data_IF_037764752703
#
_entry.id   IF_037764752703
#
_cell.length_a   1.000
_cell.length_b   1.000
_cell.length_c   1.000
_cell.angle_alpha   90.00
_cell.angle_beta   90.00
_cell.angle_gamma   90.00
#
_symmetry.space_group_name_H-M   'P 1'
#
loop_
_entity.id
_entity.type
_entity.pdbx_description
1 polymer ?
#
# COMPACT_ATOMS: atom_id res chain seq x y z
N UNK A 1 -21.13 13.64 -19.54
CA UNK A 1 -21.20 12.38 -18.16
C UNK A 1 -20.77 12.87 -16.79
N UNK A 2 -21.35 12.67 -15.77
CA UNK A 2 -21.18 13.66 -14.43
C UNK A 2 -19.43 12.86 -14.24
N UNK A 3 -18.15 14.47 -13.74
CA UNK A 3 -17.22 13.97 -13.13
C UNK A 3 -17.49 12.78 -12.07
N UNK A 4 -15.93 12.10 -12.33
CA UNK A 4 -15.74 11.05 -11.54
C UNK A 4 -15.50 12.29 -10.07
N UNK A 5 -16.10 11.10 -8.61
CA UNK A 5 -15.69 11.17 -7.74
C UNK A 5 -14.88 10.34 -7.09
N UNK A 6 -13.98 10.79 -6.98
CA UNK A 6 -12.89 9.98 -6.54
C UNK A 6 -12.37 10.28 -4.62
N UNK A 7 -12.17 9.71 -3.95
CA UNK A 7 -11.73 10.00 -2.51
C UNK A 7 -10.59 9.23 -2.05
N UNK A 8 -9.69 9.36 -1.43
CA UNK A 8 -8.48 9.00 -1.47
C UNK A 8 -9.01 8.65 0.50
N UNK A 9 -8.56 7.47 1.22
CA UNK A 9 -8.38 7.09 2.71
C UNK A 9 -6.82 6.49 3.04
N UNK A 10 -6.74 6.97 4.39
CA UNK A 10 -5.41 6.37 4.51
C UNK A 10 -4.83 7.20 5.32
N UNK A 11 -3.01 6.77 5.51
CA UNK A 11 -2.26 7.41 6.54
C UNK A 11 -1.40 8.75 5.32
N UNK A 12 0.15 8.61 5.64
CA UNK A 12 0.70 9.44 5.26
C UNK A 12 1.53 9.02 3.98
N UNK A 13 1.25 7.78 3.77
CA UNK A 13 1.80 7.47 2.08
C UNK A 13 0.53 8.08 1.08
N UNK A 14 -1.01 8.24 1.28
CA UNK A 14 -1.92 8.38 1.05
C UNK A 14 -2.54 10.09 0.60
N UNK A 15 -1.64 10.66 2.17
CA UNK A 15 -1.61 11.98 2.27
C UNK A 15 -0.39 12.80 1.31
N UNK A 16 0.49 12.06 0.63
CA UNK A 16 1.26 12.32 -0.10
C UNK A 16 2.38 12.96 0.78
N UNK A 17 2.92 12.09 2.01
CA UNK A 17 4.25 12.49 2.29
C UNK A 17 5.19 12.28 1.54
N UNK A 18 6.21 13.08 1.31
CA UNK A 18 7.37 13.06 0.50
C UNK A 18 7.47 14.05 -0.86
N UNK A 19 6.54 13.97 -1.52
CA UNK A 19 5.76 15.18 -2.75
C UNK A 19 5.34 15.84 -2.42
N UNK A 20 6.01 17.01 -2.20
CA UNK A 20 5.29 18.54 -1.70
C UNK A 20 5.21 19.36 -2.90
N UNK A 21 4.42 20.08 -2.91
CA UNK A 21 4.62 21.33 -3.75
C UNK A 21 4.11 22.72 -2.73
N UNK A 22 3.68 23.72 -3.64
CA UNK A 22 3.19 24.56 -3.09
C UNK A 22 1.90 25.03 -2.34
N UNK A 23 0.94 23.92 -2.81
CA UNK A 23 -0.01 23.97 -2.48
C UNK A 23 0.08 22.71 -0.95
N UNK A 24 1.01 22.21 -0.89
CA UNK A 24 1.24 21.04 0.10
C UNK A 24 1.76 19.18 0.28
N UNK A 25 1.02 18.28 0.31
CA UNK A 25 1.18 17.10 -0.04
C UNK A 25 0.48 17.02 -1.18
N UNK A 26 0.84 16.26 -2.49
CA UNK A 26 0.00 16.08 -3.16
C UNK A 26 0.03 14.39 -3.74
N UNK A 27 0.91 13.54 -3.41
CA UNK A 27 0.79 12.14 -3.05
C UNK A 27 0.21 11.51 -4.71
N UNK A 28 0.36 9.85 -4.61
CA UNK A 28 0.00 9.10 -5.57
C UNK A 28 -1.53 9.44 -5.63
N UNK A 29 -2.75 9.64 -4.91
CA UNK A 29 -3.64 10.15 -5.14
C UNK A 29 -3.94 10.93 -6.37
N UNK A 30 -3.37 11.88 -5.97
CA UNK A 30 -3.63 13.31 -6.41
C UNK A 30 -3.07 13.32 -7.95
N UNK A 31 -2.00 12.53 -7.86
CA UNK A 31 -1.15 12.31 -9.25
C UNK A 31 -2.28 11.60 -10.26
N UNK A 32 -2.81 10.11 -9.17
CA UNK A 32 -3.71 9.82 -10.52
C UNK A 32 -5.14 10.43 -10.98
N UNK A 33 -5.63 11.28 -9.79
CA UNK A 33 -7.20 11.69 -10.14
C UNK A 33 -7.66 12.33 -11.58
N UNK A 34 -6.31 12.58 -12.32
CA UNK A 34 -6.90 13.47 -13.43
C UNK A 34 -6.99 12.77 -14.89
N UNK A 35 -6.05 11.01 -14.70
CA UNK A 35 -6.11 10.06 -15.01
C UNK A 35 -7.61 9.30 -15.32
N UNK A 36 -8.43 9.09 -14.19
CA UNK A 36 -9.54 9.01 -14.06
C UNK A 36 -10.54 9.60 -14.97
N UNK A 37 -10.88 10.67 -15.56
CA UNK A 37 -11.46 11.15 -16.58
C UNK A 37 -11.41 13.04 -16.86
N UNK A 38 -12.12 13.39 -17.73
CA UNK A 38 -12.13 15.02 -17.61
C UNK A 38 -13.09 15.03 -16.31
N UNK A 39 -12.42 16.53 -16.05
CA UNK A 39 -13.18 17.08 -14.87
C UNK A 39 -13.55 16.04 -13.00
N UNK A 40 -12.78 14.97 -13.08
CA UNK A 40 -12.61 14.11 -11.80
C UNK A 40 -12.36 15.10 -10.81
N UNK A 41 -13.42 15.14 -9.60
CA UNK A 41 -13.79 16.16 -8.76
C UNK A 41 -12.77 15.17 -7.67
N UNK A 42 -11.75 15.51 -7.44
CA UNK A 42 -10.95 14.66 -5.98
C UNK A 42 -11.06 15.30 -4.72
N UNK A 43 -10.93 14.39 -3.90
CA UNK A 43 -11.19 14.80 -2.07
C UNK A 43 -9.77 13.51 -1.67
N UNK A 44 -8.79 14.52 -1.19
CA UNK A 44 -8.01 13.47 0.39
C UNK A 44 -8.58 13.89 1.52
N UNK A 45 -8.86 12.52 2.07
CA UNK A 45 -9.27 12.76 3.62
C UNK A 45 -8.20 12.08 4.33
N UNK A 46 -6.84 11.68 3.63
CA UNK A 46 -5.73 10.86 4.44
C UNK A 46 -4.98 11.62 5.36
N UNK A 47 -4.65 10.97 6.62
CA UNK A 47 -4.19 12.01 7.27
C UNK A 47 -3.00 11.19 8.03
N UNK A 48 -1.88 11.57 8.02
CA UNK A 48 -0.77 11.10 8.50
C UNK A 48 -0.62 10.48 9.90
N UNK A 49 0.03 9.34 9.75
CA UNK A 49 0.18 8.82 10.99
C UNK A 49 -1.43 7.57 11.31
N UNK A 50 -2.25 7.81 10.79
CA UNK A 50 -3.69 7.11 10.82
C UNK A 50 -3.48 5.70 10.53
N UNK A 51 -4.59 5.27 11.61
CA UNK A 51 -4.48 3.39 12.06
C UNK A 51 -5.76 2.98 10.94
N UNK A 52 -6.07 1.54 10.99
CA UNK A 52 -7.38 1.27 10.38
C UNK A 52 -8.69 2.14 11.76
N UNK A 53 -8.32 1.92 12.32
CA UNK A 53 -9.40 2.45 13.35
C UNK A 53 -9.90 4.34 13.03
N UNK A 54 -8.74 4.77 12.98
CA UNK A 54 -9.04 6.14 12.23
C UNK A 54 -9.81 6.41 10.83
N UNK A 55 -9.29 5.19 10.09
CA UNK A 55 -10.54 5.57 8.86
C UNK A 55 -11.54 5.40 8.64
N UNK A 56 -11.56 3.63 9.56
CA UNK A 56 -12.94 3.74 10.19
C UNK A 56 -13.91 4.24 10.74
N UNK A 57 -13.37 5.14 11.70
CA UNK A 57 -14.45 6.02 12.42
C UNK A 57 -14.33 7.47 11.94
N UNK A 58 -13.64 7.96 11.00
CA UNK A 58 -13.39 9.34 10.72
C UNK A 58 -13.51 9.31 9.17
N UNK A 59 -12.45 8.91 8.71
CA UNK A 59 -12.59 9.57 6.97
C UNK A 59 -13.49 8.63 6.30
N UNK A 60 -14.19 7.40 6.62
CA UNK A 60 -14.97 6.62 5.79
C UNK A 60 -16.13 7.58 6.17
N UNK A 61 -17.17 7.69 7.41
CA UNK A 61 -18.16 8.72 7.10
C UNK A 61 -18.17 10.03 6.25
N UNK A 62 -17.13 10.73 6.22
CA UNK A 62 -16.94 12.14 5.38
C UNK A 62 -16.80 11.38 4.48
N UNK A 63 -15.96 9.97 3.95
CA UNK A 63 -16.14 9.64 2.56
C UNK A 63 -17.33 9.67 1.94
N UNK A 64 -18.07 8.73 2.83
CA UNK A 64 -19.31 8.34 2.20
C UNK A 64 -20.71 9.89 1.92
N UNK A 65 -20.19 10.58 2.97
CA UNK A 65 -21.26 11.96 2.64
C UNK A 65 -20.71 12.48 1.22
N UNK A 66 -19.65 12.48 0.50
CA UNK A 66 -19.04 13.07 -0.73
C UNK A 66 -19.97 12.05 -1.78
N UNK A 67 -20.82 10.53 -1.54
CA UNK A 67 -20.97 10.14 -2.24
C UNK A 67 -19.87 9.40 -3.64
N UNK A 68 -18.89 8.81 -3.33
CA UNK A 68 -17.61 8.37 -4.29
C UNK A 68 -18.28 7.54 -5.21
N UNK A 69 -17.30 7.57 -6.78
CA UNK A 69 -17.56 6.60 -7.77
C UNK A 69 -16.65 5.79 -7.32
N UNK A 70 -15.41 6.20 -6.90
CA UNK A 70 -14.19 5.54 -6.70
C UNK A 70 -13.61 6.04 -5.09
N UNK A 71 -13.25 4.94 -4.31
CA UNK A 71 -12.71 4.91 -3.26
C UNK A 71 -11.00 4.66 -2.72
N UNK A 72 -10.52 4.79 -2.79
CA UNK A 72 -8.62 4.13 -2.00
C UNK A 72 -8.41 3.98 -0.88
N UNK A 73 -8.28 3.15 -0.65
CA UNK A 73 -8.27 2.81 0.89
C UNK A 73 -6.68 2.01 1.01
N UNK A 74 -5.64 3.21 1.52
CA UNK A 74 -4.44 2.15 1.94
C UNK A 74 -4.04 2.53 3.03
N UNK A 75 -3.97 1.88 4.21
CA UNK A 75 -4.04 1.88 5.41
C UNK A 75 -2.97 0.57 6.12
N UNK A 76 -2.73 0.74 7.21
CA UNK A 76 -2.25 -0.54 8.25
C UNK A 76 -0.76 -0.65 8.27
N UNK A 77 0.38 0.01 8.22
CA UNK A 77 1.70 0.16 8.47
C UNK A 77 1.50 0.66 9.94
N UNK A 78 0.71 2.00 9.86
CA UNK A 78 0.96 2.21 11.37
C UNK A 78 0.05 1.56 12.46
N UNK A 79 -0.73 0.40 12.19
CA UNK A 79 -1.12 -0.32 12.93
C UNK A 79 0.05 -1.25 13.48
N UNK A 80 1.02 -1.83 12.27
CA UNK A 80 2.50 -2.65 12.73
C UNK A 80 3.19 -1.91 13.73
N UNK A 81 3.21 -0.69 13.83
CA UNK A 81 4.07 -0.19 14.10
C UNK A 81 3.53 0.21 15.77
N UNK A 82 2.32 -0.02 16.18
CA UNK A 82 1.70 0.02 17.57
C UNK A 82 2.18 -1.61 18.42
N UNK A 83 2.24 -0.80 19.44
CA UNK A 83 1.99 -1.77 21.07
C UNK A 83 0.83 -2.74 21.19
N UNK A 84 -0.11 -2.02 20.49
CA UNK A 84 -1.45 -2.55 20.34
C UNK A 84 -2.15 -3.25 19.11
N UNK A 85 -0.71 -3.36 18.64
CA UNK A 85 -0.97 -4.36 17.37
C UNK A 85 -2.03 -5.73 17.20
N UNK A 86 -3.45 -5.70 16.52
CA UNK A 86 -4.05 -6.61 16.92
C UNK A 86 -5.01 -6.83 15.56
N UNK A 87 -4.66 -8.25 14.80
CA UNK A 87 -5.20 -8.57 12.99
C UNK A 87 -6.31 -8.93 13.08
N UNK A 88 -7.00 -9.25 14.64
CA UNK A 88 -8.43 -9.00 14.90
C UNK A 88 -9.09 -8.70 13.86
N UNK A 89 -8.59 -7.31 14.81
CA UNK A 89 -9.05 -5.75 15.06
C UNK A 89 -8.59 -5.28 13.59
N UNK A 90 -8.07 -5.11 12.96
CA UNK A 90 -7.30 -4.55 11.99
C UNK A 90 -8.74 -5.53 10.56
N UNK A 91 -8.11 -6.66 10.63
CA UNK A 91 -9.05 -7.23 9.86
C UNK A 91 -10.95 -6.71 9.79
N UNK A 92 -11.49 -6.86 11.08
CA UNK A 92 -13.23 -6.28 11.23
C UNK A 92 -12.77 -4.89 11.05
N UNK A 93 -11.92 -4.08 11.48
CA UNK A 93 -12.32 -2.62 10.86
C UNK A 93 -11.78 -2.13 9.25
N UNK A 94 -11.24 -3.19 8.51
CA UNK A 94 -10.97 -2.90 7.22
C UNK A 94 -12.26 -4.05 6.12
N UNK A 95 -13.18 -4.91 6.96
CA UNK A 95 -14.07 -5.37 6.49
C UNK A 95 -15.18 -4.42 6.56
N UNK A 96 -15.54 -3.78 7.64
CA UNK A 96 -16.13 -2.80 7.72
C UNK A 96 -16.03 -1.41 7.13
N UNK A 97 -15.21 -0.86 6.40
CA UNK A 97 -14.48 0.21 5.38
C UNK A 97 -15.22 -0.42 3.90
N UNK A 98 -14.36 -1.16 3.97
CA UNK A 98 -14.76 -1.88 2.43
C UNK A 98 -16.34 -2.04 2.03
N UNK A 99 -17.10 -3.18 3.29
CA UNK A 99 -18.13 -3.21 3.29
C UNK A 99 -19.15 -2.17 2.72
N UNK A 100 -18.26 -0.67 3.59
CA UNK A 100 -19.39 0.23 3.15
C UNK A 100 -19.50 0.87 2.19
N UNK A 101 -17.90 1.12 1.86
CA UNK A 101 -17.46 1.69 0.48
C UNK A 101 -18.68 0.58 -0.39
N UNK A 102 -18.28 -0.62 -0.87
CA UNK A 102 -19.32 -1.58 -1.66
C UNK A 102 -20.77 -1.48 -1.72
N UNK A 103 -21.17 -1.03 -0.64
CA UNK A 103 -22.52 -1.01 -0.11
C UNK A 103 -23.21 0.39 -0.97
N UNK A 104 -22.67 1.45 -1.08
CA UNK A 104 -22.51 2.90 -1.29
C UNK A 104 -22.20 2.48 -3.12
N UNK A 105 -21.89 1.41 -3.41
CA UNK A 105 -21.64 1.09 -5.17
C UNK A 105 -20.20 1.87 -5.61
N UNK A 106 -19.41 2.06 -4.70
CA UNK A 106 -18.22 2.73 -4.95
C UNK A 106 -16.86 1.47 -5.64
N UNK A 107 -16.19 2.14 -5.96
CA UNK A 107 -14.93 0.98 -6.67
C UNK A 107 -14.21 1.40 -5.63
N UNK A 108 -13.50 0.16 -4.83
CA UNK A 108 -12.45 0.10 -4.13
C UNK A 108 -11.02 -0.02 -4.50
N UNK A 109 -10.15 1.02 -4.46
CA UNK A 109 -9.07 0.62 -4.32
C UNK A 109 -8.20 0.13 -2.60
N UNK A 110 -6.97 -0.68 -3.31
CA UNK A 110 -6.31 -0.74 -1.79
C UNK A 110 -4.76 -1.54 -2.53
N UNK A 111 -4.20 -1.69 -1.48
CA UNK A 111 -2.62 -2.00 -1.78
C UNK A 111 -1.92 -2.64 -0.62
N UNK A 112 -1.26 -4.10 -0.87
CA UNK A 112 -0.30 -4.38 -0.27
C UNK A 112 0.75 -3.68 -0.11
N UNK A 113 1.52 -3.47 1.03
CA UNK A 113 2.34 -2.18 1.02
C UNK A 113 3.45 -3.31 1.73
N UNK A 114 5.15 -2.79 1.54
CA UNK A 114 6.00 -3.62 2.12
C UNK A 114 6.44 -3.24 3.35
N UNK A 115 7.07 -4.50 3.83
CA UNK A 115 7.70 -4.28 5.36
C UNK A 115 8.02 -2.76 5.96
N UNK A 116 7.85 -2.30 6.99
CA UNK A 116 8.49 -0.93 7.44
C UNK A 116 9.78 -1.35 7.79
N UNK A 117 9.79 -2.25 8.34
CA UNK A 117 11.41 -2.64 9.14
C UNK A 117 12.57 -2.90 7.96
N UNK A 118 12.61 -3.80 6.75
CA UNK A 118 12.87 -3.64 5.72
C UNK A 118 13.12 -2.04 5.28
N UNK A 119 12.37 -1.49 5.08
CA UNK A 119 12.70 -0.33 4.29
C UNK A 119 13.32 0.89 5.50
N UNK A 120 13.20 0.56 6.89
CA UNK A 120 14.05 1.50 7.71
C UNK A 120 14.86 0.50 7.97
N UNK A 121 15.92 -0.43 7.51
CA UNK A 121 17.26 -0.80 7.46
C UNK A 121 17.41 -1.21 8.63
N UNK A 122 16.44 -2.19 9.39
CA UNK A 122 16.16 -2.81 10.97
C UNK A 122 17.12 -3.97 11.09
N UNK A 123 18.11 -4.11 11.89
CA UNK A 123 18.81 -5.89 11.93
C UNK A 123 17.30 -6.77 12.32
N UNK A 124 17.98 -7.78 11.76
CA UNK A 124 16.94 -8.93 11.95
C UNK A 124 15.37 -8.69 12.75
N UNK A 125 16.86 -8.84 14.02
CA UNK A 125 15.94 -9.31 15.11
C UNK A 125 14.68 -8.10 15.12
N UNK A 126 14.78 -7.61 14.86
CA UNK A 126 13.93 -5.95 14.86
C UNK A 126 12.98 -5.62 13.27
N UNK A 127 13.70 -6.41 12.70
CA UNK A 127 12.67 -6.53 11.20
C UNK A 127 11.74 -7.65 11.20
N UNK A 128 12.01 -8.53 11.75
CA UNK A 128 11.17 -10.27 11.65
C UNK A 128 10.23 -9.92 12.10
N UNK A 129 9.73 -9.68 13.25
CA UNK A 129 8.52 -8.82 14.05
C UNK A 129 7.86 -8.34 12.85
N UNK A 130 8.31 -6.96 12.46
CA UNK A 130 7.29 -6.23 11.92
C UNK A 130 6.88 -6.22 10.59
N UNK A 131 8.23 -7.39 9.77
CA UNK A 131 7.76 -8.24 8.88
C UNK A 131 6.75 -8.89 8.85
N UNK A 132 6.63 -9.71 10.04
CA UNK A 132 5.50 -11.08 9.98
C UNK A 132 4.02 -10.19 10.31
N UNK A 133 4.51 -8.99 11.05
CA UNK A 133 2.87 -8.05 11.31
C UNK A 133 2.87 -7.50 9.96
N UNK A 134 3.43 -7.22 9.22
CA UNK A 134 3.09 -6.39 8.17
C UNK A 134 2.56 -7.16 6.96
N UNK A 135 3.05 -8.77 6.96
CA UNK A 135 2.47 -10.20 6.35
C UNK A 135 1.11 -10.19 6.26
N UNK A 136 0.73 -10.42 7.87
CA UNK A 136 -0.61 -10.25 8.21
C UNK A 136 -1.91 -9.14 7.87
N UNK A 137 -0.92 -8.09 7.41
CA UNK A 137 -1.62 -6.92 7.41
C UNK A 137 -1.78 -7.03 5.84
N UNK A 138 -0.86 -7.89 5.05
CA UNK A 138 -1.32 -7.51 3.61
C UNK A 138 -2.22 -8.73 3.11
N UNK A 139 -2.07 -10.08 3.87
CA UNK A 139 -2.78 -10.65 3.81
C UNK A 139 -4.40 -10.70 4.32
N UNK A 140 -4.98 -10.09 5.34
CA UNK A 140 -6.12 -9.84 5.16
C UNK A 140 -6.38 -8.76 4.04
N UNK A 141 -5.81 -7.62 3.47
CA UNK A 141 -5.90 -6.79 2.43
C UNK A 141 -6.12 -7.51 1.10
N UNK A 142 -5.40 -8.43 0.72
CA UNK A 142 -5.46 -9.15 -0.31
C UNK A 142 -6.73 -10.07 -0.01
N UNK A 143 -7.23 -11.24 0.66
CA UNK A 143 -8.05 -11.46 1.18
C UNK A 143 -9.66 -11.11 1.08
N UNK A 144 -9.85 -9.41 1.53
CA UNK A 144 -10.92 -8.55 1.72
C UNK A 144 -10.70 -8.02 0.30
N UNK A 145 -9.44 -7.59 -0.56
CA UNK A 145 -9.37 -7.33 -1.96
C UNK A 145 -10.06 -8.06 -3.07
N UNK A 146 -10.38 -9.94 -2.77
CA UNK A 146 -11.22 -10.52 -3.23
C UNK A 146 -12.47 -10.54 -2.72
N UNK A 147 -12.90 -10.72 -1.76
CA UNK A 147 -13.84 -10.25 -1.18
C UNK A 147 -15.11 -9.54 -1.63
N UNK A 148 -14.57 -8.18 -1.88
CA UNK A 148 -15.24 -7.49 -2.56
C UNK A 148 -14.87 -6.36 -3.61
N UNK A 149 -14.10 -7.28 -4.47
CA UNK A 149 -13.39 -6.86 -5.71
C UNK A 149 -12.93 -5.64 -5.74
N UNK A 150 -12.33 -5.51 -4.81
CA UNK A 150 -11.04 -4.40 -5.20
C UNK A 150 -10.13 -4.14 -6.02
N UNK A 151 -10.20 -3.24 -7.01
CA UNK A 151 -8.99 -2.72 -7.38
C UNK A 151 -7.35 -2.76 -6.94
N UNK A 152 -7.29 -3.86 -6.64
CA UNK A 152 -5.57 -4.44 -5.83
C UNK A 152 -4.57 -4.13 -6.47
N UNK A 153 -3.66 -3.30 -5.60
CA UNK A 153 -2.00 -3.56 -6.32
C UNK A 153 -1.30 -4.08 -4.90
N UNK A 154 -0.61 -4.93 -5.84
CA UNK A 154 0.27 -5.63 -4.76
C UNK A 154 1.81 -4.98 -4.53
N UNK A 155 2.07 -3.77 -3.75
CA UNK A 155 3.66 -3.21 -3.87
C UNK A 155 4.01 -3.85 -2.88
N UNK A 156 3.89 -4.71 -2.07
CA UNK A 156 4.93 -5.52 -1.15
C UNK A 156 6.01 -6.07 -1.82
N UNK A 157 6.90 -6.17 -2.83
CA UNK A 157 7.84 -6.42 -3.59
C UNK A 157 8.18 -5.94 -3.44
N UNK A 158 9.82 -6.25 -3.29
CA UNK A 158 11.64 -5.80 -3.38
C UNK A 158 11.85 -4.52 -4.05
N UNK A 159 11.47 -5.15 -5.40
CA UNK A 159 11.53 -4.31 -6.87
C UNK A 159 11.94 -2.78 -6.68
N UNK A 160 10.42 -2.27 -5.99
CA UNK A 160 11.25 -0.87 -5.77
C UNK A 160 11.54 -0.15 -4.82
N UNK A 161 11.55 -1.15 -3.49
CA UNK A 161 12.21 -0.82 -2.03
C UNK A 161 13.55 -0.75 -2.42
N UNK A 162 14.15 -1.49 -3.35
CA UNK A 162 15.79 -1.38 -3.60
C UNK A 162 15.88 0.01 -4.49
N UNK A 163 14.65 0.63 -4.95
CA UNK A 163 15.49 2.16 -5.85
C UNK A 163 15.28 2.78 -5.09
N UNK A 164 16.44 3.14 -4.14
CA UNK A 164 16.68 4.77 -3.09
C UNK A 164 16.18 5.90 -3.98
N UNK A 165 16.22 6.04 -5.22
CA UNK A 165 15.88 7.21 -6.42
C UNK A 165 14.12 7.63 -5.94
N UNK A 166 13.06 5.93 -5.44
CA UNK A 166 12.08 6.35 -5.46
C UNK A 166 11.52 7.18 -3.96
N UNK A 167 12.52 6.72 -2.86
CA UNK A 167 12.09 7.02 -1.35
C UNK A 167 12.55 8.59 -1.31
N UNK A 168 11.81 9.33 -0.49
CA UNK A 168 11.70 10.51 -0.43
C UNK A 168 13.42 10.57 0.86
N UNK A 169 13.74 11.85 1.37
CA UNK A 169 14.96 12.20 2.64
C UNK A 169 14.76 11.16 3.59
N UNK A 170 13.75 10.82 4.16
CA UNK A 170 13.23 9.68 5.51
C UNK A 170 13.60 8.30 5.32
N UNK A 171 14.03 7.84 3.95
CA UNK A 171 13.66 6.77 3.32
C UNK A 171 12.30 5.65 3.53
N UNK A 172 11.63 6.49 4.31
CA UNK A 172 10.08 5.66 5.21
C UNK A 172 8.78 5.78 3.33
N UNK A 173 8.94 7.44 3.67
CA UNK A 173 8.01 7.64 2.25
C UNK A 173 8.42 7.61 0.67
N UNK A 174 7.72 7.30 -0.29
CA UNK A 174 8.23 7.28 -1.42
C UNK A 174 8.35 9.14 -1.78
N UNK A 175 9.23 9.52 -2.62
CA UNK A 175 9.26 10.47 -2.78
C UNK A 175 8.38 10.95 -4.50
N UNK A 176 8.36 11.70 -5.23
CA UNK A 176 7.63 12.24 -5.96
C UNK A 176 7.50 11.10 -6.97
N UNK A 177 8.76 10.63 -7.46
CA UNK A 177 9.13 9.59 -8.27
C UNK A 177 8.19 8.24 -7.64
N UNK A 178 8.47 7.69 -6.31
CA UNK A 178 7.27 6.84 -5.95
C UNK A 178 6.30 6.78 -6.26
N UNK A 179 5.74 7.96 -5.65
CA UNK A 179 4.27 8.22 -5.93
C UNK A 179 3.76 8.72 -7.23
N UNK A 180 4.37 8.83 -8.05
CA UNK A 180 3.86 8.38 -9.80
C UNK A 180 3.80 7.43 -10.16
N UNK A 181 4.88 6.27 -9.55
CA UNK A 181 5.00 4.76 -9.67
C UNK A 181 3.85 4.15 -9.14
N UNK A 182 3.35 4.75 -8.15
CA UNK A 182 2.78 4.23 -7.36
C UNK A 182 1.02 4.57 -8.16
N UNK A 183 1.01 5.68 -8.99
CA UNK A 183 -0.33 6.58 -9.38
C UNK A 183 -0.28 5.67 -10.89
N UNK A 184 0.58 5.40 -11.80
CA UNK A 184 1.00 5.11 -12.84
C UNK A 184 0.32 3.32 -12.78
N UNK A 185 0.17 2.16 -11.43
CA UNK A 185 1.02 1.56 -11.31
C UNK A 185 -1.24 0.93 -11.18
N UNK A 186 -1.68 2.30 -10.66
CA UNK A 186 -3.01 2.17 -10.03
C UNK A 186 -3.89 2.21 -11.50
N UNK A 187 -3.01 3.23 -12.03
CA UNK A 187 -3.78 3.39 -13.59
C UNK A 187 -3.65 2.50 -14.55
N UNK A 188 -3.27 1.66 -14.32
CA UNK A 188 -2.95 0.78 -15.33
C UNK A 188 -3.71 -0.63 -15.04
N UNK A 189 -4.07 -1.03 -13.68
CA UNK A 189 -4.95 -1.88 -12.72
C UNK A 189 -6.35 -1.44 -13.20
N UNK A 190 -6.82 -0.07 -12.70
CA UNK A 190 -8.11 0.80 -13.44
C UNK A 190 -8.51 0.98 -14.32
N UNK A 191 -7.57 1.03 -16.00
CA UNK A 191 -7.36 0.79 -17.08
C UNK A 191 -7.76 -0.36 -17.40
N UNK A 192 -7.38 -1.68 -16.86
CA UNK A 192 -7.57 -3.10 -17.46
C UNK A 192 -9.32 -3.19 -16.94
N UNK A 193 -9.20 -2.66 -15.61
CA UNK A 193 -10.61 -3.13 -15.14
C UNK A 193 -12.02 -2.04 -15.85
N UNK A 194 -11.56 -0.84 -17.00
CA UNK A 194 -12.87 -0.16 -17.45
C UNK A 194 -12.80 0.80 -16.63
N UNK A 195 -12.36 1.21 -15.75
CA UNK A 195 -12.69 2.74 -15.00
C UNK A 195 -11.78 4.00 -15.01
N UNK A 196 -11.01 4.07 -16.14
CA UNK A 196 -10.36 5.06 -16.53
C UNK A 196 -10.83 5.81 -18.07
N UNK A 197 -10.75 6.62 -18.14
CA UNK A 197 -10.35 7.53 -19.79
C UNK A 197 -9.45 8.40 -20.27
N UNK A 198 -8.65 8.51 -19.23
CA UNK A 198 -7.27 9.49 -19.14
C UNK A 198 -5.87 8.86 -19.39
N UNK A 199 -5.43 9.24 -19.99
CA UNK A 199 -3.69 9.12 -20.39
C UNK A 199 -3.12 8.85 -18.79
N UNK A 200 -2.34 7.71 -19.04
CA UNK A 200 -1.73 7.48 -17.98
C UNK A 200 -0.46 8.70 -16.77
N UNK A 201 -0.21 8.95 -15.94
CA UNK A 201 -0.19 9.64 -15.67
C UNK A 201 1.37 9.73 -15.61
N UNK A 202 2.09 10.76 -15.77
CA UNK A 202 3.83 10.96 -16.06
C UNK A 202 4.45 10.42 -14.89
N UNK A 203 5.25 9.39 -15.66
CA UNK A 203 6.81 8.70 -14.42
C UNK A 203 7.85 10.10 -14.46
N UNK A 204 7.66 11.10 -15.58
CA UNK A 204 8.81 12.18 -15.02
C UNK A 204 8.99 12.93 -14.18
N UNK A 205 9.78 13.21 -12.91
CA UNK A 205 9.33 13.90 -11.97
C UNK A 205 9.45 15.59 -12.43
N UNK A 206 8.77 16.09 -11.53
CA UNK A 206 8.71 17.91 -12.26
C UNK A 206 10.22 17.96 -11.05
N UNK A 207 10.10 17.79 -9.73
CA UNK A 207 11.27 18.00 -8.90
C UNK A 207 12.42 17.30 -8.75
N UNK A 208 13.97 17.75 -8.94
CA UNK A 208 14.77 17.10 -8.62
C UNK A 208 14.85 16.15 -7.14
N UNK A 209 15.63 14.91 -7.17
CA UNK A 209 15.51 14.49 -6.07
C UNK A 209 16.08 14.85 -5.14
N UNK A 210 15.33 14.27 -3.70
CA UNK A 210 15.85 15.28 -2.49
C UNK A 210 17.64 14.94 -2.22
N UNK A 211 18.37 16.48 -2.17
CA UNK A 211 19.64 16.05 -1.29
C UNK A 211 19.79 15.56 -0.31
N UNK A 212 21.28 15.30 0.16
CA UNK A 212 21.67 14.48 1.78
C UNK A 212 21.64 15.37 2.51
N UNK A 213 22.13 16.46 2.17
CA UNK A 213 21.44 17.98 2.92
C UNK A 213 20.44 18.03 3.25
N UNK A 214 19.41 17.81 2.46
CA UNK A 214 17.84 17.94 2.60
C UNK A 214 17.36 16.65 3.80
N UNK A 215 18.12 15.61 3.69
CA UNK A 215 17.85 14.07 4.07
C UNK A 215 18.01 14.45 5.64
N UNK A 216 19.51 15.52 5.49
CA UNK A 216 19.67 15.51 7.30
C UNK A 216 19.10 16.22 7.64
N UNK A 217 18.89 17.57 7.27
CA UNK A 217 17.81 18.93 7.59
C UNK A 217 16.66 18.03 8.17
N UNK A 218 16.00 17.55 7.22
CA UNK A 218 14.12 16.85 7.90
C UNK A 218 15.23 15.73 9.07
N UNK A 219 15.97 14.82 9.00
CA UNK A 219 16.26 14.06 9.97
C UNK A 219 15.98 14.77 12.07
N UNK A 220 16.83 16.48 11.15
CA UNK A 220 16.95 17.22 12.23
C UNK A 220 15.87 17.76 13.15
N UNK A 221 14.68 17.91 12.23
CA UNK A 221 13.69 18.73 12.24
C UNK A 221 12.34 17.88 12.55
N UNK A 222 11.85 17.36 11.67
CA UNK A 222 10.42 16.48 11.49
C UNK A 222 10.85 14.78 11.88
N UNK A 223 11.88 14.52 11.54
CA UNK A 223 12.35 13.05 12.02
C UNK A 223 12.57 12.94 13.39
N UNK A 224 12.93 13.91 14.51
CA UNK A 224 13.43 14.26 15.75
C UNK A 224 11.79 13.98 16.47
N UNK A 225 10.71 14.52 15.75
CA UNK A 225 9.39 14.51 16.41
C UNK A 225 8.96 12.98 16.57
N UNK A 226 9.26 12.86 15.08
CA UNK A 226 8.04 11.54 15.21
C UNK A 226 9.12 10.24 15.36
N UNK A 227 10.78 10.07 15.69
CA UNK A 227 11.22 9.31 16.05
C UNK A 227 11.27 9.62 18.24
N UNK A 228 10.73 10.37 18.63
CA UNK A 228 10.89 10.93 20.14
C UNK A 228 9.14 10.36 20.39
N UNK A 229 8.23 9.98 19.31
CA UNK A 229 6.89 9.16 20.08
C UNK A 229 6.98 7.97 19.59
N UNK A 230 7.56 7.56 18.44
CA UNK A 230 7.97 5.74 18.54
C UNK A 230 8.76 4.96 19.38
N UNK A 231 9.92 6.21 19.93
CA UNK A 231 10.58 5.66 21.11
C UNK A 231 9.98 5.52 22.46
N UNK A 232 8.70 5.99 23.04
CA UNK A 232 7.84 5.93 23.70
C UNK A 232 6.93 4.76 23.69
N UNK A 233 6.25 4.75 22.44
CA UNK A 233 4.87 4.32 22.50
C UNK A 233 5.58 2.19 21.52
N UNK A 234 6.95 2.72 20.42
CA UNK A 234 6.58 1.17 20.02
C UNK A 234 8.05 0.65 20.28
N UNK A 235 9.04 1.32 20.94
CA UNK A 235 10.43 0.70 21.41
C UNK A 235 10.16 0.00 22.35
N UNK A 236 10.00 0.09 23.26
CA UNK A 236 10.38 -1.12 24.35
C UNK A 236 8.99 -2.52 24.02
N UNK A 237 8.12 -2.50 23.40
CA UNK A 237 7.83 -3.47 22.58
C UNK A 237 8.34 -4.19 21.71
N UNK A 238 8.80 -3.79 20.93
CA UNK A 238 9.79 -3.94 19.50
C UNK A 238 11.47 -4.71 19.98
N UNK A 239 11.61 -3.74 21.39
CA UNK A 239 12.78 -4.92 21.99
C UNK A 239 12.14 -5.79 22.72
N UNK A 240 10.70 -6.25 23.07
CA UNK A 240 10.66 -7.63 23.35
C UNK A 240 10.47 -8.50 22.67
N UNK A 241 9.60 -8.08 21.31
CA UNK A 241 9.88 -9.35 20.24
C UNK A 241 11.15 -9.10 19.87
N UNK A 242 12.22 -8.58 19.77
CA UNK A 242 13.08 -8.60 18.94
C UNK A 242 14.28 -10.13 20.35
N UNK A 243 13.72 -9.79 21.24
CA UNK A 243 13.86 -10.57 22.08
C UNK A 243 13.43 -12.32 22.37
N UNK A 244 12.17 -12.10 21.97
CA UNK A 244 11.00 -13.46 21.70
C UNK A 244 12.00 -13.78 20.51
N UNK A 245 12.42 -13.10 19.34
CA UNK A 245 12.45 -13.55 18.06
C UNK A 245 13.97 -14.44 18.18
N UNK A 246 15.01 -13.51 19.13
CA UNK A 246 16.40 -14.02 19.33
C UNK A 246 15.93 -15.59 20.06
N UNK A 247 15.65 -15.69 21.00
CA UNK A 247 15.53 -16.54 21.97
C UNK A 247 14.78 -17.88 20.72
N UNK A 248 13.72 -17.42 19.71
CA UNK A 248 13.27 -18.89 19.22
C UNK A 248 14.34 -18.86 17.76
N UNK A 249 15.18 -18.17 17.76
CA UNK A 249 15.99 -18.41 16.57
C UNK A 249 17.32 -19.14 16.98
N UNK A 250 17.84 -19.14 18.35
CA UNK A 250 18.14 -19.67 19.60
C UNK A 250 18.00 -21.53 19.27
N UNK A 251 16.86 -21.59 19.45
CA UNK A 251 16.18 -22.61 19.79
C UNK A 251 15.52 -23.41 19.04
N UNK A 252 15.59 -22.54 17.37
CA UNK A 252 15.54 -23.55 16.20
C UNK A 252 13.82 -23.24 15.70
N UNK A 253 13.29 -22.45 16.76
CA UNK A 253 11.57 -22.84 16.80
C UNK A 253 11.01 -21.40 16.24
N UNK A 254 12.00 -20.39 14.49
CA UNK A 254 11.47 -19.70 14.53
C UNK A 254 10.19 -19.45 13.64
N UNK A 255 10.18 -20.90 12.80
CA UNK A 255 8.88 -21.45 12.39
C UNK A 255 7.72 -21.45 12.69
N UNK A 256 7.76 -21.43 14.21
CA UNK A 256 6.54 -21.46 15.08
C UNK A 256 6.31 -20.21 14.93
N UNK A 257 6.80 -19.21 15.06
CA UNK A 257 6.19 -17.63 14.71
C UNK A 257 5.71 -17.36 13.83
N UNK A 258 5.60 -17.81 12.61
CA UNK A 258 5.64 -17.69 11.15
C UNK A 258 3.81 -18.67 11.63
N UNK A 259 4.06 -19.74 12.18
CA UNK A 259 2.99 -20.35 12.08
C UNK A 259 1.76 -19.64 13.21
N UNK A 260 2.45 -19.11 14.14
CA UNK A 260 1.14 -18.68 14.76
C UNK A 260 0.69 -17.38 13.75
N UNK A 261 1.84 -16.52 13.73
CA UNK A 261 0.99 -15.31 12.57
C UNK A 261 -0.02 -15.82 11.80
N UNK A 262 0.42 -16.62 10.85
CA UNK A 262 -0.47 -17.48 10.02
C UNK A 262 -2.13 -17.84 10.45
N UNK A 263 -2.22 -18.61 11.88
CA UNK A 263 -3.02 -19.06 12.01
C UNK A 263 -4.13 -18.46 13.19
N UNK A 264 -3.34 -16.52 13.67
CA UNK A 264 -3.98 -15.76 13.80
C UNK A 264 -4.81 -15.13 12.80
N UNK A 265 -3.95 -14.62 11.71
CA UNK A 265 -4.91 -13.85 10.36
C UNK A 265 -6.00 -15.74 9.43
N UNK A 266 -5.63 -16.32 9.85
CA UNK A 266 -7.21 -17.45 9.47
C UNK A 266 -7.74 -16.96 10.10
N UNK A 267 -7.68 -17.11 11.81
CA UNK A 267 -8.76 -17.30 12.51
C UNK A 267 -9.85 -15.74 13.00
N UNK A 268 -8.71 -14.99 11.94
CA UNK A 268 -9.20 -13.41 12.34
C UNK A 268 -9.93 -13.49 10.75
N UNK A 269 -10.03 -13.66 9.67
CA UNK A 269 -10.67 -13.69 8.32
C UNK A 269 -11.87 -14.70 8.88
N UNK A 270 -11.38 -15.75 9.32
CA UNK A 270 -12.82 -16.56 9.68
C UNK A 270 -14.00 -15.95 10.68
N UNK A 271 -13.58 -14.95 11.37
CA UNK A 271 -14.29 -14.49 12.45
C UNK A 271 -14.66 -13.08 11.65
N UNK A 272 -14.88 -12.92 10.44
CA UNK A 272 -15.53 -12.03 9.96
C UNK A 272 -17.25 -12.70 9.64
N UNK A 273 -18.03 -11.43 10.03
CA UNK A 273 -19.27 -11.49 9.59
C UNK A 273 -18.94 -12.20 7.56
N UNK A 274 -20.44 -13.35 8.31
CA UNK A 274 -20.83 -13.71 6.18
C UNK A 274 -21.04 -12.42 5.91
N UNK A 275 -20.75 -12.02 4.61
CA UNK A 275 -21.10 -11.26 3.73
C UNK A 275 -21.91 -11.63 2.08
N UNK A 276 -23.39 -11.78 1.58
CA UNK A 276 -23.49 -11.76 0.79
C UNK A 276 -22.68 -11.15 -0.29
N UNK A 277 -22.04 -11.85 -1.62
CA UNK A 277 -21.66 -10.69 -2.56
C UNK A 277 -22.73 -10.00 -2.82
N UNK A 278 -22.32 -8.38 -3.31
CA UNK A 278 -23.48 -7.87 -3.85
C UNK A 278 -23.69 -7.98 -4.93
N UNK A 279 -25.02 -8.33 -5.37
CA UNK A 279 -25.45 -8.51 -6.65
C UNK A 279 -24.48 -7.66 -8.04
N UNK A 280 -23.53 -8.28 -8.62
CA UNK A 280 -22.81 -7.49 -9.50
C UNK A 280 -24.09 -7.01 -10.94
N UNK A 281 -24.15 -6.07 -11.19
CA UNK A 281 -24.54 -5.26 -11.76
C UNK A 281 -24.50 -6.32 -13.05
N UNK A 282 -25.71 -6.38 -13.81
CA UNK A 282 -25.95 -7.60 -14.66
C UNK A 282 -25.46 -7.09 -15.84
N UNK A 283 -24.33 -7.25 -16.35
CA UNK A 283 -23.22 -6.75 -17.65
C UNK A 283 -21.82 -6.91 -17.90
N UNK A 284 -21.60 -8.15 -16.49
CA UNK A 284 -20.00 -9.01 -16.81
C UNK A 284 -20.38 -9.91 -17.18
N UNK A 285 -20.87 -10.31 -18.55
CA UNK A 285 -20.66 -12.14 -18.59
C UNK A 285 -19.47 -12.14 -19.59
N UNK A 286 -18.32 -13.00 -19.50
CA UNK A 286 -17.59 -13.69 -20.15
C UNK A 286 -16.69 -12.88 -21.12
N UNK A 287 -15.31 -13.52 -20.34
CA UNK A 287 -14.08 -13.99 -21.10
C UNK A 287 -13.35 -15.12 -20.18
N UNK A 288 -13.97 -16.34 -20.27
CA UNK A 288 -13.13 -17.31 -20.45
C UNK A 288 -12.87 -17.34 -21.87
N UNK A 289 -11.35 -17.21 -21.90
CA UNK A 289 -10.51 -17.47 -23.12
C UNK A 289 -9.36 -17.34 -23.11
N UNK A 290 -8.34 -17.07 -22.46
CA UNK A 290 -6.36 -16.56 -22.91
C UNK A 290 -6.20 -18.24 -23.89
N UNK A 291 -6.22 -18.13 -25.16
CA UNK A 291 -5.03 -19.13 -25.66
C UNK A 291 -3.81 -19.23 -25.40
N UNK A 292 -3.45 -20.60 -24.72
CA UNK A 292 -1.97 -20.88 -24.36
C UNK A 292 -0.62 -20.09 -25.38
N UNK A 293 0.32 -19.66 -24.28
CA UNK A 293 1.53 -18.58 -24.68
C UNK A 293 1.88 -19.43 -25.73
N UNK A 294 2.42 -18.62 -27.51
CA UNK A 294 2.99 -18.71 -28.30
C UNK A 294 4.37 -18.53 -28.35
N UNK A 295 5.05 -19.74 -28.35
CA UNK A 295 7.05 -19.78 -28.36
C UNK A 295 7.30 -18.73 -29.24
N UNK A 296 8.01 -17.98 -29.33
CA UNK A 296 9.00 -17.29 -30.11
C UNK A 296 9.91 -18.40 -30.59
N UNK A 297 10.30 -18.15 -31.78
CA UNK A 297 11.58 -19.11 -32.12
C UNK A 297 12.76 -18.23 -32.48
N UNK A 298 13.66 -18.27 -32.32
CA UNK A 298 14.84 -17.77 -33.27
C UNK A 298 16.18 -16.39 -32.58
N UNK A 299 16.87 -17.04 -31.49
CA UNK A 299 18.19 -16.87 -31.36
C UNK A 299 19.12 -18.32 -31.15
N UNK A 300 20.11 -18.22 -32.43
CA UNK A 300 21.12 -19.16 -32.36
C UNK A 300 22.52 -18.49 -31.98
N UNK A 301 22.96 -18.71 -31.29
CA UNK A 301 24.47 -18.44 -31.24
C UNK A 301 25.64 -17.75 -31.94
N UNK A 302 25.74 -16.19 -31.86
CA UNK A 302 26.75 -15.39 -32.66
C UNK A 302 28.04 -16.05 -32.60
N UNK A 303 28.63 -16.38 -33.76
CA UNK A 303 30.51 -16.70 -34.05
C UNK A 303 31.13 -15.80 -34.11
N UNK A 304 31.99 -15.41 -33.53
CA UNK A 304 32.75 -14.35 -33.03
C UNK A 304 34.19 -14.74 -33.83
N UNK A 305 34.03 -15.14 -35.54
CA UNK A 305 35.60 -15.15 -36.15
C UNK A 305 36.59 -13.65 -36.38
N UNK A 306 37.50 -13.23 -35.77
CA UNK A 306 38.26 -11.77 -35.75
C UNK A 306 39.58 -12.14 -36.17
N UNK A 307 39.98 -13.00 -36.96
CA UNK A 307 41.20 -12.89 -37.96
C UNK A 307 42.01 -11.74 -38.37
N UNK A 308 42.98 -11.39 -37.37
CA UNK A 308 43.53 -10.13 -38.17
C UNK A 308 44.94 -10.82 -38.39
N UNK A 309 45.93 -11.09 -39.72
CA UNK A 309 47.31 -11.20 -40.18
C UNK A 309 47.95 -10.11 -39.41
#
# INVERSE_FOLDING_TARGET
>A
MRPVRFVALGDSLTEGVGDFTEDGPRGWAALLAPSLGAGTEFTNLAVSGAQTRDVLERQTPAALALRPDLVAVVVGVNDTLRHTFDIHAVAARLDQVYAACAREGATLLTACLPDPGAMLGLPSALAAPLARRQRAVNAVVHALSERYGAVHLDASDGGWIADRALWSADRLHPGERGHRRLAARFHTLLTAAGHTTGRPPSLEPEFPAPTRTASLLWLATAGTAWVARRCRDLLPQLLRLALDELRHSARGTGADLDMAASAAVAAALAALPERRPARTPAGAHALTGLPPRAVLPGSGPLDLGVGIS
#
